data_IF_654544032319
#
_entry.id   IF_654544032319
#
_cell.length_a   1.000
_cell.length_b   1.000
_cell.length_c   1.000
_cell.angle_alpha   90.00
_cell.angle_beta   90.00
_cell.angle_gamma   90.00
#
_symmetry.space_group_name_H-M   'P 1'
#
loop_
_entity.id
_entity.type
_entity.pdbx_description
1 polymer ?
#
# COMPACT_ATOMS: atom_id res chain seq x y z
N UNK A 1 -13.51 -9.58 -27.80
CA UNK A 1 -12.46 -9.63 -27.40
C UNK A 1 -13.01 -8.55 -26.25
N UNK A 2 -12.49 -8.93 -25.06
CA UNK A 2 -12.96 -7.24 -23.76
C UNK A 2 -11.51 -6.74 -23.61
N UNK A 3 -11.57 -5.39 -23.70
CA UNK A 3 -10.66 -4.64 -23.82
C UNK A 3 -10.43 -4.58 -22.00
N UNK A 4 -9.22 -4.34 -21.87
CA UNK A 4 -9.17 -4.53 -20.19
C UNK A 4 -8.50 -3.14 -20.07
N UNK A 5 -9.03 -2.26 -18.59
CA UNK A 5 -9.21 -0.93 -18.49
C UNK A 5 -8.16 -0.54 -19.12
N UNK A 6 -7.72 0.32 -19.94
CA UNK A 6 -6.96 1.15 -19.93
C UNK A 6 -6.59 2.13 -18.91
N UNK A 7 -5.04 2.19 -18.45
CA UNK A 7 -4.63 2.58 -17.56
C UNK A 7 -4.84 4.56 -17.42
N UNK A 8 -5.63 4.42 -18.29
CA UNK A 8 -6.26 5.60 -18.39
C UNK A 8 -7.43 6.76 -18.02
N UNK A 9 -7.73 5.64 -17.34
CA UNK A 9 -9.77 5.56 -16.53
C UNK A 9 -9.14 5.85 -15.21
N UNK A 10 -8.01 5.16 -14.28
CA UNK A 10 -7.75 5.62 -13.09
C UNK A 10 -7.17 6.47 -12.73
N UNK A 11 -7.77 6.99 -11.78
CA UNK A 11 -7.18 8.82 -12.02
C UNK A 11 -5.51 8.73 -10.92
N UNK A 12 -4.83 7.92 -11.23
CA UNK A 12 -3.20 7.80 -11.16
C UNK A 12 -3.40 6.91 -9.48
N UNK A 13 -4.52 5.95 -9.13
CA UNK A 13 -5.20 5.30 -7.65
C UNK A 13 -4.70 4.14 -7.89
N UNK A 14 -3.74 3.84 -6.96
CA UNK A 14 -3.00 2.41 -6.68
C UNK A 14 -2.89 1.91 -5.44
N UNK A 15 -3.47 0.35 -5.16
CA UNK A 15 -3.07 0.02 -4.01
C UNK A 15 -2.30 -1.27 -4.71
N UNK A 16 -1.36 -1.66 -3.41
CA UNK A 16 -0.25 -2.38 -2.89
C UNK A 16 -0.23 -2.50 -1.96
N UNK A 17 0.32 -4.28 -1.46
CA UNK A 17 0.86 -4.75 -0.44
C UNK A 17 2.38 -5.47 -0.34
N UNK A 18 2.27 -5.11 0.98
CA UNK A 18 3.72 -5.60 1.09
C UNK A 18 4.04 -6.81 2.10
N UNK A 19 4.41 -7.72 1.68
CA UNK A 19 4.85 -9.23 2.45
C UNK A 19 3.60 -9.50 3.20
N UNK A 20 2.20 -9.49 2.42
CA UNK A 20 1.31 -9.85 3.24
C UNK A 20 0.60 -11.44 3.45
N UNK A 21 0.56 -11.88 4.30
CA UNK A 21 0.35 -13.92 4.83
C UNK A 21 -1.15 -13.70 3.97
N UNK A 22 -1.88 -15.03 3.57
CA UNK A 22 -2.83 -15.13 3.01
C UNK A 22 -3.94 -15.47 4.12
N UNK A 23 -4.26 -15.12 5.11
CA UNK A 23 -4.64 -14.89 6.48
C UNK A 23 -5.71 -13.82 6.80
N UNK A 24 -5.89 -13.24 5.46
CA UNK A 24 -6.76 -12.34 5.37
C UNK A 24 -6.86 -12.13 3.65
N UNK A 25 -8.56 -12.01 3.43
CA UNK A 25 -8.83 -11.94 2.11
C UNK A 25 -8.12 -10.54 1.17
N UNK A 26 -7.19 -10.95 0.56
CA UNK A 26 -6.20 -9.71 -0.62
C UNK A 26 -6.75 -9.84 -1.79
N UNK A 27 -6.82 -8.91 -2.42
CA UNK A 27 -7.34 -7.51 -2.05
C UNK A 27 -8.69 -7.53 -1.39
N UNK A 28 -9.15 -6.35 -1.04
CA UNK A 28 -10.17 -6.12 -0.43
C UNK A 28 -11.21 -5.39 -1.57
N UNK A 29 -12.63 -5.08 -1.37
CA UNK A 29 -13.38 -5.00 -2.61
C UNK A 29 -12.68 -3.45 -2.83
N UNK A 30 -12.39 -3.35 -4.43
CA UNK A 30 -11.86 -1.92 -4.58
C UNK A 30 -13.12 -1.39 -5.58
N UNK A 31 -13.25 -0.19 -5.74
CA UNK A 31 -13.80 0.91 -6.57
C UNK A 31 -13.26 0.75 -7.63
N UNK A 32 -13.77 0.89 -9.08
CA UNK A 32 -13.30 0.93 -10.35
C UNK A 32 -12.43 1.65 -11.16
N UNK A 33 -12.10 2.84 -10.14
CA UNK A 33 -11.03 4.03 -10.48
C UNK A 33 -9.65 3.14 -9.82
N UNK A 34 -10.08 2.31 -8.81
CA UNK A 34 -8.56 1.82 -7.86
C UNK A 34 -7.62 0.71 -8.54
N UNK A 35 -6.41 0.77 -9.35
CA UNK A 35 -5.62 -0.36 -9.23
C UNK A 35 -5.31 -1.19 -8.41
N UNK A 36 -5.03 -2.79 -8.61
CA UNK A 36 -4.50 -3.15 -7.32
C UNK A 36 -3.34 -3.30 -8.60
N UNK A 37 -1.99 -3.66 -7.68
CA UNK A 37 -1.22 -3.81 -7.75
C UNK A 37 -0.33 -5.18 -7.21
N UNK A 38 -1.07 -6.18 -6.80
CA UNK A 38 -0.49 -6.73 -5.98
C UNK A 38 -0.12 -7.12 -4.84
N UNK A 39 0.72 -7.97 -4.34
CA UNK A 39 1.60 -8.15 -2.94
C UNK A 39 2.88 -8.09 -3.55
N UNK A 40 3.92 -6.86 -2.92
CA UNK A 40 5.40 -7.28 -3.28
C UNK A 40 5.88 -8.02 -2.34
N UNK A 41 5.85 -9.78 -2.47
CA UNK A 41 7.02 -10.66 -2.03
C UNK A 41 8.07 -10.69 -2.68
N UNK A 42 8.44 -10.88 -3.95
CA UNK A 42 10.02 -10.69 -3.86
C UNK A 42 10.53 -9.44 -5.00
N UNK A 43 11.74 -9.66 -4.66
CA UNK A 43 12.80 -8.69 -5.51
C UNK A 43 12.10 -8.05 -7.13
N UNK A 44 11.71 -9.22 -7.48
CA UNK A 44 11.04 -9.20 -9.04
C UNK A 44 10.18 -8.10 -9.14
N UNK A 45 8.82 -8.79 -8.17
CA UNK A 45 7.53 -7.51 -8.05
C UNK A 45 7.77 -6.18 -7.68
N UNK A 46 8.62 -6.42 -7.06
CA UNK A 46 9.62 -4.92 -6.40
C UNK A 46 10.03 -3.72 -7.89
N UNK A 47 10.87 -4.65 -8.30
CA UNK A 47 11.74 -3.64 -9.35
C UNK A 47 10.57 -3.60 -10.34
N UNK A 48 9.76 -5.01 -10.96
CA UNK A 48 8.46 -4.18 -11.83
C UNK A 48 7.68 -3.09 -11.60
N UNK A 49 7.47 -2.99 -10.16
CA UNK A 49 6.19 -1.98 -9.43
C UNK A 49 6.87 -0.80 -9.96
N UNK A 50 8.54 -0.81 -9.35
CA UNK A 50 9.00 0.40 -8.87
C UNK A 50 9.26 1.18 -10.53
N UNK A 51 9.59 -0.25 -11.67
CA UNK A 51 10.14 0.76 -13.21
C UNK A 51 8.50 1.37 -13.86
N UNK A 52 7.76 0.64 -13.06
CA UNK A 52 6.18 1.25 -13.76
C UNK A 52 6.12 2.49 -13.00
N UNK A 53 6.08 3.05 -12.23
CA UNK A 53 5.57 3.61 -11.22
C UNK A 53 6.56 4.91 -11.20
N UNK A 54 7.92 5.14 -11.74
CA UNK A 54 8.62 5.78 -12.30
C UNK A 54 8.23 6.29 -13.53
N UNK A 55 7.72 5.21 -14.28
CA UNK A 55 7.30 6.28 -15.60
C UNK A 55 5.60 6.64 -15.92
N UNK A 56 5.22 6.01 -15.42
CA UNK A 56 3.61 6.42 -14.85
C UNK A 56 3.22 6.62 -13.31
N UNK A 57 3.80 7.84 -12.91
CA UNK A 57 3.43 8.32 -10.92
C UNK A 57 2.36 8.05 -10.87
N UNK A 58 1.27 7.40 -10.08
CA UNK A 58 0.20 7.37 -9.50
C UNK A 58 -0.07 8.92 -8.81
N UNK A 59 -1.44 9.53 -8.75
CA UNK A 59 -1.63 10.80 -7.74
C UNK A 59 -2.11 9.81 -6.69
N UNK A 60 -1.81 8.88 -6.42
CA UNK A 60 -2.43 8.40 -5.20
C UNK A 60 -1.97 7.05 -5.43
N UNK A 61 -1.52 6.58 -4.13
CA UNK A 61 -0.79 5.22 -3.47
C UNK A 61 -1.09 4.94 -2.45
N UNK A 62 -1.21 3.96 -2.14
CA UNK A 62 -1.76 2.90 -0.77
C UNK A 62 -1.07 1.89 -0.61
N UNK A 63 -0.39 1.98 0.27
CA UNK A 63 0.96 0.75 0.63
C UNK A 63 0.32 0.03 2.27
N UNK A 64 -0.13 -1.20 1.76
CA UNK A 64 -0.98 -2.33 2.97
C UNK A 64 0.41 -2.58 3.35
N UNK A 65 0.46 -2.53 4.88
CA UNK A 65 1.20 -3.57 5.60
C UNK A 65 0.58 -4.19 6.76
N UNK A 66 1.57 -5.08 7.52
CA UNK A 66 0.64 -5.98 8.28
C UNK A 66 1.50 -5.86 9.49
N UNK A 67 1.22 -4.85 10.42
CA UNK A 67 1.92 -4.47 11.63
C UNK A 67 1.92 -6.05 12.28
N UNK A 68 1.46 -6.91 12.15
CA UNK A 68 2.11 -8.48 13.18
C UNK A 68 3.04 -8.55 12.77
N UNK A 69 4.00 -8.08 11.58
CA UNK A 69 5.68 -8.24 11.46
C UNK A 69 6.19 -6.36 12.07
N UNK A 70 7.47 -6.91 12.76
CA UNK A 70 8.60 -5.61 12.34
C UNK A 70 8.59 -5.28 11.40
N UNK A 71 8.56 -3.52 11.65
CA UNK A 71 9.07 -3.15 10.65
C UNK A 71 10.64 -2.97 10.23
N UNK A 72 11.10 -3.81 9.33
CA UNK A 72 12.44 -3.85 9.23
C UNK A 72 13.03 -2.65 8.34
N UNK A 73 14.07 -2.93 7.99
CA UNK A 73 15.34 -1.35 7.20
C UNK A 73 14.41 -1.81 5.40
N UNK A 74 14.94 -3.04 5.21
CA UNK A 74 13.77 -3.00 3.89
C UNK A 74 12.63 -2.79 3.37
N UNK A 75 11.80 -3.19 3.88
CA UNK A 75 10.43 -2.82 4.09
C UNK A 75 10.44 -1.25 4.48
N UNK A 76 10.75 -0.49 5.15
CA UNK A 76 11.00 0.65 5.35
C UNK A 76 11.43 1.01 3.85
N UNK A 77 12.77 0.75 3.29
CA UNK A 77 13.38 1.33 1.99
C UNK A 77 12.53 1.48 0.77
N UNK A 78 11.97 0.26 0.34
CA UNK A 78 10.71 -0.35 -0.04
C UNK A 78 10.16 0.99 -0.10
N UNK A 79 8.76 0.99 1.15
CA UNK A 79 8.54 2.00 1.21
C UNK A 79 8.50 3.10 0.99
N UNK A 80 9.89 4.06 1.78
CA UNK A 80 10.42 4.98 1.18
C UNK A 80 10.35 5.35 -0.46
N UNK A 81 10.85 4.09 -1.05
CA UNK A 81 11.29 4.11 -2.86
C UNK A 81 9.69 4.42 -3.39
N UNK A 82 8.87 3.68 -3.18
CA UNK A 82 7.34 3.56 -3.39
C UNK A 82 6.58 5.11 -3.58
N UNK A 83 6.98 5.81 -2.42
CA UNK A 83 6.37 6.90 -1.77
C UNK A 83 6.88 8.07 -2.65
N UNK A 84 8.52 8.10 -2.93
CA UNK A 84 8.45 8.77 -3.77
C UNK A 84 7.94 8.97 -5.05
N UNK A 85 7.64 8.14 -5.53
CA UNK A 85 7.12 8.01 -7.19
C UNK A 85 5.79 8.16 -7.45
N UNK A 86 5.08 8.40 -6.18
CA UNK A 86 3.43 8.81 -6.41
C UNK A 86 3.42 9.91 -5.63
N UNK A 87 2.39 11.22 -6.37
CA UNK A 87 2.26 12.45 -5.90
C UNK A 87 1.83 12.56 -4.80
N UNK A 88 0.78 11.51 -4.08
CA UNK A 88 0.43 11.19 -2.79
C UNK A 88 0.38 10.16 -2.09
N UNK A 89 0.89 9.29 -0.81
CA UNK A 89 0.90 8.35 -0.50
C UNK A 89 0.49 7.90 0.66
N UNK A 90 -0.21 6.89 1.40
CA UNK A 90 -0.79 6.43 2.31
C UNK A 90 -0.18 5.09 2.85
N UNK A 91 0.20 4.46 4.05
CA UNK A 91 0.28 3.77 4.52
C UNK A 91 -1.03 3.13 5.17
N UNK A 92 -1.69 2.14 4.82
CA UNK A 92 -2.59 1.24 5.45
C UNK A 92 -1.96 0.40 6.43
N UNK A 93 -2.24 0.91 7.53
CA UNK A 93 -1.49 -0.78 8.62
C UNK A 93 -2.84 -1.84 9.14
N UNK A 94 -3.01 -2.32 8.50
CA UNK A 94 -3.52 -3.47 8.43
C UNK A 94 -4.45 -4.03 10.04
N UNK A 95 -5.51 -3.91 10.37
CA UNK A 95 -6.03 -4.92 11.42
C UNK A 95 -5.65 -6.00 11.76
N UNK A 96 -5.33 -6.65 12.85
CA UNK A 96 -5.73 -8.04 13.16
C UNK A 96 -6.79 -8.59 12.47
N UNK A 97 -6.36 -9.64 12.14
CA UNK A 97 -7.15 -11.02 11.29
C UNK A 97 -8.04 -11.47 12.76
N UNK A 98 -9.56 -11.42 12.04
CA UNK A 98 -10.82 -12.19 13.26
C UNK A 98 -9.82 -13.21 14.44
N UNK A 99 -9.88 -12.52 15.72
CA UNK A 99 -9.38 -13.78 16.91
C UNK A 99 -8.10 -13.71 17.04
N UNK A 100 -7.30 -12.52 16.51
CA UNK A 100 -5.84 -11.92 16.86
C UNK A 100 -5.96 -11.12 17.24
N UNK A 101 -4.51 -10.30 17.72
CA UNK A 101 -4.34 -9.06 18.31
C UNK A 101 -3.57 -8.15 17.72
N UNK A 102 -3.39 -6.83 17.17
CA UNK A 102 -2.43 -6.12 17.25
C UNK A 102 -1.00 -6.69 18.72
N UNK A 103 0.33 -6.16 18.30
CA UNK A 103 1.32 -5.99 19.18
C UNK A 103 1.62 -5.14 19.59
N UNK A 104 1.28 -3.99 20.68
CA UNK A 104 1.54 -2.81 21.01
C UNK A 104 3.09 -2.00 20.74
N UNK A 105 4.00 -2.83 20.93
CA UNK A 105 5.12 -2.06 21.12
C UNK A 105 5.42 -2.01 19.49
N UNK A 106 4.85 -3.25 18.65
CA UNK A 106 5.08 -3.41 17.43
C UNK A 106 4.72 -2.13 16.21
N UNK A 107 3.24 -2.07 17.11
CA UNK A 107 2.68 -0.85 16.34
C UNK A 107 2.90 0.80 16.40
N UNK A 108 3.75 0.75 17.67
CA UNK A 108 4.81 2.07 18.35
C UNK A 108 6.17 1.80 17.37
N UNK A 109 6.74 0.53 17.13
CA UNK A 109 8.00 0.52 16.27
C UNK A 109 7.27 1.16 15.01
N UNK A 110 6.15 0.69 13.67
CA UNK A 110 5.32 0.85 13.01
C UNK A 110 5.16 2.99 13.14
N UNK A 111 4.50 3.19 13.54
CA UNK A 111 4.35 4.98 14.33
C UNK A 111 5.77 5.53 14.14
N UNK A 112 6.90 5.02 14.92
CA UNK A 112 8.11 5.78 15.09
C UNK A 112 9.04 5.85 13.61
N UNK A 113 8.57 4.59 12.71
CA UNK A 113 9.23 4.46 11.63
C UNK A 113 8.52 5.26 10.50
N UNK A 114 7.22 5.53 10.39
CA UNK A 114 6.86 6.23 9.57
C UNK A 114 6.44 7.70 9.63
N UNK A 115 6.43 8.17 10.71
CA UNK A 115 6.93 9.60 11.53
C UNK A 115 8.50 10.04 10.96
N UNK A 116 9.13 8.88 11.16
CA UNK A 116 10.42 9.60 10.59
C UNK A 116 10.75 9.44 8.84
N UNK A 117 10.04 8.65 8.08
CA UNK A 117 9.79 8.94 6.85
C UNK A 117 8.74 10.04 6.34
N UNK A 118 8.28 10.51 7.21
CA UNK A 118 7.30 11.96 7.09
C UNK A 118 5.77 11.46 6.37
N UNK A 119 5.91 9.84 6.14
CA UNK A 119 4.41 9.48 5.66
C UNK A 119 3.32 9.41 6.53
N UNK A 120 1.86 9.13 6.16
CA UNK A 120 0.94 9.35 6.61
C UNK A 120 0.57 8.09 7.10
N UNK A 121 -0.11 7.51 7.91
CA UNK A 121 -0.95 6.05 8.01
C UNK A 121 -2.27 6.12 8.48
N UNK A 122 -3.36 5.10 7.85
CA UNK A 122 -3.92 5.10 8.67
C UNK A 122 -4.62 3.21 9.06
N UNK A 123 -5.31 3.09 10.18
CA UNK A 123 -5.69 1.73 10.68
C UNK A 123 -6.72 1.23 9.85
N UNK A 124 -7.66 2.21 9.33
CA UNK A 124 -8.76 1.67 8.11
C UNK A 124 -8.43 1.65 7.00
N UNK A 125 -9.32 0.92 6.11
CA UNK A 125 -9.15 0.88 4.23
C UNK A 125 -9.14 2.23 3.86
N UNK A 126 -8.06 2.79 2.97
CA UNK A 126 -8.51 4.58 2.58
C UNK A 126 -9.06 4.36 1.23
N UNK A 127 -10.18 3.49 1.08
CA UNK A 127 -10.84 3.23 -0.47
C UNK A 127 -11.17 4.45 -0.94
N UNK A 128 -11.74 5.48 -0.08
CA UNK A 128 -12.55 6.79 -0.32
C UNK A 128 -11.57 7.63 -0.87
N UNK A 129 -10.16 7.79 -0.16
CA UNK A 129 -9.18 8.22 -0.21
C UNK A 129 -8.53 7.84 -1.81
N UNK A 130 -8.11 6.72 -1.64
CA UNK A 130 -7.93 6.47 -3.20
C UNK A 130 -8.82 7.13 -4.30
N UNK A 131 -9.85 6.37 -4.43
CA UNK A 131 -11.41 6.82 -5.27
C UNK A 131 -10.93 8.82 -5.63
N UNK A 132 -11.50 8.99 -4.51
CA UNK A 132 -11.82 10.58 -4.41
C UNK A 132 -10.57 11.60 -4.28
N UNK A 133 -9.63 11.32 -3.26
CA UNK A 133 -8.99 11.82 -2.87
C UNK A 133 -9.07 12.81 -1.79
N UNK A 134 -10.37 12.75 -1.48
CA UNK A 134 -10.74 13.16 0.26
C UNK A 134 -10.71 12.10 1.27
N UNK A 135 -11.36 12.47 2.39
CA UNK A 135 -11.26 11.28 3.88
C UNK A 135 -13.09 11.45 3.58
#
# INVERSE_FOLDING_TARGET
MVTGPSASESQGALLVAIELDNQQPWPPELPDSVVNAGILDSRESRRTLLDQLTRYPPARLAIACDPRRSPDRGSLALIAELARCATATRIWLLPAPTGQALDADRLEDWHTALQQLELHWTDSAPMTWLESGHD
#
